data_IF_243404324963
#
_entry.id   IF_243404324963
#
_cell.length_a   1.000
_cell.length_b   1.000
_cell.length_c   1.000
_cell.angle_alpha   90.00
_cell.angle_beta   90.00
_cell.angle_gamma   90.00
#
_symmetry.space_group_name_H-M   'P 1'
#
loop_
_entity.id
_entity.type
_entity.pdbx_description
1 polymer ?
#
# COMPACT_ATOMS: atom_id res chain seq x y z
N UNK A 1 39.83 4.52 33.05
CA UNK A 1 38.62 3.82 32.21
C UNK A 1 37.63 4.84 31.60
N UNK A 2 37.79 5.51 31.79
CA UNK A 2 36.61 7.10 31.28
C UNK A 2 36.40 6.18 29.72
N UNK A 3 37.36 6.10 28.82
CA UNK A 3 37.64 5.69 27.18
C UNK A 3 36.73 5.13 26.55
N UNK A 4 36.34 3.60 28.16
CA UNK A 4 35.95 2.59 27.25
C UNK A 4 34.30 2.79 27.36
N UNK A 5 33.64 3.36 28.18
CA UNK A 5 32.59 3.94 28.43
C UNK A 5 31.84 4.71 27.11
N UNK A 6 32.74 5.52 26.99
CA UNK A 6 32.02 6.06 25.39
C UNK A 6 32.22 5.40 24.51
N UNK A 7 33.20 4.45 24.38
CA UNK A 7 33.49 3.69 22.61
C UNK A 7 32.17 2.40 22.53
N UNK A 8 31.86 2.56 23.93
CA UNK A 8 30.88 1.62 24.09
C UNK A 8 29.46 1.92 24.06
N UNK A 9 28.99 3.49 24.70
CA UNK A 9 27.73 3.81 23.81
C UNK A 9 27.68 3.88 22.92
N UNK A 10 28.42 4.44 21.88
CA UNK A 10 29.14 5.00 20.44
C UNK A 10 28.97 3.45 19.42
N UNK A 11 29.18 2.34 19.91
CA UNK A 11 28.87 1.08 19.39
C UNK A 11 27.40 0.83 19.55
N UNK A 12 27.25 0.97 20.79
CA UNK A 12 25.41 0.56 20.43
C UNK A 12 24.68 1.44 20.01
N UNK A 13 24.96 2.91 19.90
CA UNK A 13 23.87 3.59 19.34
C UNK A 13 24.01 3.17 17.54
N UNK A 14 25.01 3.02 17.24
CA UNK A 14 25.41 2.38 15.90
C UNK A 14 24.43 1.01 15.40
N UNK A 15 24.44 -0.08 16.49
CA UNK A 15 24.18 -1.20 16.30
C UNK A 15 22.49 -1.09 16.48
N UNK A 16 21.72 0.43 17.21
CA UNK A 16 20.59 0.64 17.31
C UNK A 16 20.09 1.41 15.78
N UNK A 17 20.78 2.18 15.28
CA UNK A 17 20.82 3.03 13.93
C UNK A 17 20.80 1.62 12.66
N UNK A 18 21.71 0.54 12.64
CA UNK A 18 21.44 -0.71 11.93
C UNK A 18 20.41 -1.39 12.33
N UNK A 19 19.94 -1.72 13.26
CA UNK A 19 18.96 -2.64 13.80
C UNK A 19 17.49 -1.53 13.14
N UNK A 20 17.43 -0.38 13.37
CA UNK A 20 16.56 0.19 13.16
C UNK A 20 15.80 0.18 11.14
N UNK A 21 17.35 0.60 10.79
CA UNK A 21 16.75 0.42 9.28
C UNK A 21 16.63 -0.80 8.52
N UNK A 22 17.01 -1.68 9.15
CA UNK A 22 17.05 -2.91 8.49
C UNK A 22 15.37 -3.37 8.95
N UNK A 23 14.98 -3.14 10.05
CA UNK A 23 13.66 -3.19 10.48
C UNK A 23 12.67 -2.51 9.41
N UNK A 24 13.00 -1.30 9.43
CA UNK A 24 12.15 -0.08 8.34
C UNK A 24 12.26 -0.70 7.19
N UNK A 25 13.32 -1.08 6.46
CA UNK A 25 13.28 -1.81 5.24
C UNK A 25 12.88 -3.22 5.22
N UNK A 26 12.31 -4.00 6.30
CA UNK A 26 11.19 -5.37 6.07
C UNK A 26 10.41 -4.49 5.96
N UNK A 27 9.68 -4.10 6.83
CA UNK A 27 8.29 -3.10 6.95
C UNK A 27 8.20 -2.62 5.51
N UNK A 28 8.94 -1.56 5.14
CA UNK A 28 8.93 -1.31 3.88
C UNK A 28 8.28 -2.21 2.43
N UNK A 29 9.80 -3.26 2.51
CA UNK A 29 9.45 -4.23 1.72
C UNK A 29 8.16 -4.99 1.34
N UNK A 30 7.39 -5.25 2.43
CA UNK A 30 5.96 -5.95 2.99
C UNK A 30 4.64 -4.77 2.35
N UNK A 31 5.20 -3.89 2.90
CA UNK A 31 4.20 -2.99 2.51
C UNK A 31 4.08 -2.79 0.97
N UNK A 32 5.17 -2.69 -0.03
CA UNK A 32 5.28 -2.77 -1.32
C UNK A 32 4.77 -3.91 -1.92
N UNK A 33 4.99 -4.55 -1.52
CA UNK A 33 4.57 -6.44 -1.49
C UNK A 33 2.85 -6.15 -1.83
N UNK A 34 2.27 -6.17 -0.42
CA UNK A 34 1.12 -6.43 -0.10
C UNK A 34 -0.12 -4.92 -1.38
N UNK A 35 0.76 -3.60 -1.51
CA UNK A 35 0.03 -3.08 -2.50
C UNK A 35 0.66 -3.35 -3.83
N UNK A 36 1.25 -3.82 -4.33
CA UNK A 36 1.12 -4.98 -5.64
C UNK A 36 0.47 -5.57 -6.01
N UNK A 37 0.02 -6.39 -4.51
CA UNK A 37 -1.52 -7.29 -4.65
C UNK A 37 -2.57 -6.01 -4.89
N UNK A 38 -2.80 -5.03 -4.18
CA UNK A 38 -3.84 -4.97 -5.02
C UNK A 38 -3.84 -3.68 -5.77
N UNK A 39 -2.82 -3.72 -6.32
CA UNK A 39 -2.67 -2.95 -7.92
C UNK A 39 -3.24 -3.90 -8.75
N UNK A 40 -2.38 -5.07 -8.49
CA UNK A 40 -2.92 -6.27 -9.51
C UNK A 40 -4.51 -6.66 -9.67
N UNK A 41 -5.27 -6.57 -8.37
CA UNK A 41 -6.59 -6.69 -8.43
C UNK A 41 -7.00 -5.49 -8.65
N UNK A 42 -7.13 -4.07 -8.49
CA UNK A 42 -7.64 -3.46 -8.99
C UNK A 42 -7.52 -3.19 -10.43
N UNK A 43 -6.29 -3.51 -11.41
CA UNK A 43 -5.93 -3.35 -12.89
C UNK A 43 -6.72 -4.72 -13.31
N UNK A 44 -6.93 -5.63 -12.98
CA UNK A 44 -7.79 -6.78 -13.33
C UNK A 44 -8.93 -6.52 -13.75
N UNK A 45 -9.67 -6.02 -12.60
CA UNK A 45 -10.81 -5.39 -12.61
C UNK A 45 -11.14 -4.50 -13.94
N UNK A 46 -10.31 -3.20 -13.48
CA UNK A 46 -10.06 -2.43 -14.82
C UNK A 46 -9.93 -2.34 -16.16
N UNK A 47 -8.98 -3.80 -16.53
CA UNK A 47 -8.99 -4.41 -17.97
C UNK A 47 -10.10 -5.51 -17.96
N UNK A 48 -10.49 -5.86 -17.40
CA UNK A 48 -12.30 -6.47 -17.27
C UNK A 48 -11.73 -7.76 -17.41
N UNK A 49 -10.77 -8.17 -17.37
CA UNK A 49 -10.35 -9.44 -16.92
C UNK A 49 -10.89 -10.33 -15.87
N UNK A 50 -11.52 -9.53 -14.65
CA UNK A 50 -12.97 -10.07 -14.24
C UNK A 50 -14.20 -9.60 -14.37
N UNK A 51 -15.11 -10.21 -15.25
CA UNK A 51 -15.85 -9.68 -15.91
C UNK A 51 -17.63 -9.32 -14.68
N UNK A 52 -17.08 -10.28 -13.60
CA UNK A 52 -18.39 -10.48 -12.70
C UNK A 52 -17.91 -10.77 -11.38
N UNK A 53 -18.81 -10.05 -10.41
CA UNK A 53 -18.11 -9.65 -9.08
C UNK A 53 -19.15 -10.50 -8.22
N UNK A 54 -19.01 -11.02 -7.24
CA UNK A 54 -20.30 -11.75 -6.87
C UNK A 54 -20.44 -10.07 -4.96
N UNK A 55 -21.63 -10.57 -5.17
CA UNK A 55 -22.15 -9.47 -3.79
C UNK A 55 -22.79 -10.72 -2.87
N UNK A 56 -23.14 -9.71 -1.83
CA UNK A 56 -24.15 -10.90 -0.85
C UNK A 56 -25.29 -11.56 -1.37
N UNK A 57 -25.97 -10.72 -2.73
CA UNK A 57 -27.45 -10.94 -2.99
C UNK A 57 -26.89 -11.71 -4.51
N UNK A 58 -26.14 -11.33 -5.17
CA UNK A 58 -26.26 -11.88 -6.80
C UNK A 58 -24.93 -11.87 -7.22
N UNK A 59 -24.48 -12.27 -8.52
CA UNK A 59 -23.34 -12.26 -9.05
C UNK A 59 -23.90 -10.94 -10.30
N UNK A 60 -23.31 -10.10 -10.22
CA UNK A 60 -23.10 -8.44 -10.82
C UNK A 60 -22.08 -8.57 -12.16
N UNK A 61 -22.44 -7.99 -13.70
CA UNK A 61 -21.43 -7.78 -14.32
C UNK A 61 -20.37 -6.51 -13.94
N UNK A 62 -19.35 -6.35 -14.12
CA UNK A 62 -18.43 -5.29 -13.82
C UNK A 62 -18.82 -3.82 -15.07
N UNK A 63 -19.70 -3.50 -14.80
CA UNK A 63 -19.59 -2.15 -15.47
C UNK A 63 -18.55 -1.24 -16.20
N UNK A 64 -19.01 -0.67 -17.12
CA UNK A 64 -17.58 0.62 -17.57
C UNK A 64 -17.52 1.56 -16.61
N UNK A 65 -18.30 1.90 -15.94
CA UNK A 65 -18.37 3.22 -14.99
C UNK A 65 -17.30 2.60 -13.80
N UNK A 66 -17.70 0.75 -13.38
CA UNK A 66 -16.76 0.22 -12.27
C UNK A 66 -15.37 -0.09 -12.97
N UNK A 67 -15.39 -0.23 -14.02
CA UNK A 67 -13.75 -0.56 -14.44
C UNK A 67 -13.19 0.93 -14.57
N UNK A 68 -13.70 1.98 -14.77
CA UNK A 68 -12.78 3.33 -14.38
C UNK A 68 -12.52 3.64 -13.17
N UNK A 69 -13.61 3.11 -12.26
CA UNK A 69 -13.54 3.33 -10.61
C UNK A 69 -11.66 2.75 -10.47
N UNK A 70 -11.91 1.28 -10.59
CA UNK A 70 -10.82 0.64 -10.38
C UNK A 70 -9.92 0.91 -10.84
N UNK A 71 -9.85 1.85 -12.30
CA UNK A 71 -8.94 2.04 -12.43
C UNK A 71 -8.10 3.27 -12.41
N UNK A 72 -8.88 4.04 -11.41
CA UNK A 72 -8.26 5.07 -10.49
C UNK A 72 -7.90 4.80 -9.09
N UNK A 73 -8.17 3.08 -8.78
CA UNK A 73 -7.79 3.22 -7.68
C UNK A 73 -6.04 2.40 -7.96
N UNK A 74 -6.24 1.48 -9.43
CA UNK A 74 -4.57 0.98 -10.27
C UNK A 74 -3.97 2.23 -9.34
N UNK A 75 -4.36 3.26 -10.74
CA UNK A 75 -3.57 4.27 -10.26
C UNK A 75 -2.95 4.89 -9.36
N UNK A 76 -3.68 5.11 -8.22
CA UNK A 76 -3.17 5.80 -7.38
C UNK A 76 -2.79 4.74 -6.21
N UNK A 77 -2.70 3.32 -6.04
CA UNK A 77 -2.11 2.67 -5.70
C UNK A 77 -0.84 1.75 -6.19
N UNK A 78 -0.59 2.44 -7.75
CA UNK A 78 0.41 2.93 -8.31
C UNK A 78 1.94 4.24 -7.75
N UNK A 79 0.96 4.93 -7.45
CA UNK A 79 1.47 6.26 -6.95
C UNK A 79 2.25 5.90 -5.63
N UNK A 80 1.27 5.69 -5.05
CA UNK A 80 2.02 5.39 -3.28
C UNK A 80 2.77 4.60 -3.47
N UNK A 81 3.22 3.00 -4.18
CA UNK A 81 4.23 2.29 -4.49
C UNK A 81 5.50 2.87 -4.90
N UNK A 82 5.33 4.47 -5.79
CA UNK A 82 6.16 4.94 -6.34
C UNK A 82 6.53 5.94 -5.15
N UNK A 83 5.84 6.65 -4.27
CA UNK A 83 6.46 7.39 -2.92
C UNK A 83 7.43 6.50 -1.93
N UNK A 84 6.75 4.93 -1.98
CA UNK A 84 7.14 4.47 -1.18
C UNK A 84 8.63 3.67 -1.59
N UNK A 85 8.59 4.00 -2.78
CA UNK A 85 10.32 3.76 -3.71
C UNK A 85 10.94 4.28 -3.04
N UNK A 86 10.67 6.02 -3.05
CA UNK A 86 11.18 7.08 -3.01
C UNK A 86 12.20 7.51 -1.16
N UNK A 87 10.62 7.28 -0.62
CA UNK A 87 10.95 7.63 0.83
C UNK A 87 10.04 6.64 1.85
N UNK A 88 10.37 6.88 3.04
CA UNK A 88 9.30 6.10 3.85
C UNK A 88 9.41 6.97 5.11
N UNK A 89 8.23 7.66 4.65
CA UNK A 89 7.56 8.61 5.87
C UNK A 89 5.81 8.13 6.54
N UNK A 90 5.97 7.49 7.49
CA UNK A 90 5.07 6.68 8.14
C UNK A 90 3.87 7.58 8.18
N UNK A 91 3.46 8.73 8.20
CA UNK A 91 2.70 10.01 8.39
C UNK A 91 2.04 9.55 7.11
N UNK A 92 2.82 10.44 5.88
CA UNK A 92 2.55 10.47 4.83
C UNK A 92 1.91 9.05 4.21
N UNK A 93 2.85 7.57 4.59
CA UNK A 93 1.91 6.85 4.07
C UNK A 93 0.66 6.58 4.37
N UNK A 94 0.15 6.82 6.32
CA UNK A 94 -1.44 6.81 6.83
C UNK A 94 -2.61 7.69 5.90
N UNK A 95 -1.74 8.91 5.47
CA UNK A 95 -2.75 9.71 4.42
C UNK A 95 -3.21 8.86 3.36
N UNK A 96 -2.08 8.80 2.73
CA UNK A 96 -2.30 8.09 1.40
C UNK A 96 -2.84 6.88 1.24
N UNK A 97 -2.90 6.21 2.62
CA UNK A 97 -3.67 4.67 2.98
C UNK A 97 -5.28 5.08 3.28
N UNK A 98 -5.22 6.41 4.24
CA UNK A 98 -6.81 6.71 4.06
C UNK A 98 -7.48 7.26 2.94
N UNK A 99 -6.89 7.78 1.95
CA UNK A 99 -7.51 8.33 0.60
C UNK A 99 -7.88 7.05 -0.43
N UNK A 100 -6.98 5.73 -0.49
CA UNK A 100 -7.09 4.57 -1.28
C UNK A 100 -7.87 3.68 -0.50
N UNK A 101 -8.69 3.87 0.65
CA UNK A 101 -9.78 3.07 1.37
C UNK A 101 -10.58 4.07 0.88
N UNK A 102 -10.71 5.27 0.60
CA UNK A 102 -11.95 6.25 0.47
C UNK A 102 -12.39 5.52 -0.81
N UNK A 103 -11.48 5.69 -2.04
CA UNK A 103 -11.29 5.09 -3.36
C UNK A 103 -12.12 3.79 -3.73
N UNK A 104 -11.76 3.01 -2.71
CA UNK A 104 -11.87 1.40 -2.44
C UNK A 104 -13.86 1.20 -2.04
N UNK A 105 -14.07 2.53 -1.41
CA UNK A 105 -15.37 2.40 -0.87
C UNK A 105 -16.20 3.05 -1.95
N UNK A 106 -16.05 4.00 -2.41
CA UNK A 106 -16.49 4.63 -3.57
C UNK A 106 -16.84 3.23 -5.16
N UNK A 107 -15.33 2.65 -5.38
CA UNK A 107 -15.90 1.63 -6.25
C UNK A 107 -16.44 0.64 -5.86
N UNK A 108 -16.83 0.69 -4.71
CA UNK A 108 -17.95 -0.82 -4.32
C UNK A 108 -19.26 -0.35 -3.66
N UNK A 109 -19.89 1.04 -3.67
CA UNK A 109 -21.15 1.25 -3.30
C UNK A 109 -21.63 1.42 -4.87
N UNK A 110 -20.73 1.37 -5.59
CA UNK A 110 -21.22 1.49 -6.87
C UNK A 110 -21.39 0.12 -7.83
N UNK A 111 -21.30 -0.94 -6.99
CA UNK A 111 -21.62 -2.01 -7.22
C UNK A 111 -23.03 -2.68 -6.84
N UNK A 112 -23.37 -1.98 -5.88
CA UNK A 112 -24.78 -2.59 -5.18
C UNK A 112 -25.89 -1.71 -5.95
N UNK A 113 -25.91 -0.73 -6.56
CA UNK A 113 -26.87 0.11 -7.35
C UNK A 113 -27.19 -0.33 -8.73
#
# INVERSE_FOLDING_TARGET
>A
MKISRKNSIHRRVIQLKRRVKIDTQRIRARLLKQLEEIFKLAASLAKGEVKTLKTEKKQVRVSLKQRQMWARVAAYTAQIINSIAQGFDEREIDIQLDELEKLIREAKAKAEV
#
